data_IF_370530817980
#
_entry.id   IF_370530817980
#
_cell.length_a   1.000
_cell.length_b   1.000
_cell.length_c   1.000
_cell.angle_alpha   90.00
_cell.angle_beta   90.00
_cell.angle_gamma   90.00
#
_symmetry.space_group_name_H-M   'P 1'
#
loop_
_entity.id
_entity.type
_entity.pdbx_description
1 polymer ?
#
# COMPACT_ATOMS: atom_id res chain seq x y z
N UNK A 1 -40.89 66.67 -31.90
CA UNK A 1 -40.95 65.14 -32.34
C UNK A 1 -39.53 64.68 -32.19
N UNK A 2 -39.12 63.54 -31.37
CA UNK A 2 -38.16 63.23 -31.59
C UNK A 2 -36.60 63.55 -30.88
N UNK A 3 -35.91 62.91 -30.34
CA UNK A 3 -35.16 61.72 -29.90
C UNK A 3 -34.47 61.92 -28.72
N UNK A 4 -33.50 61.03 -27.99
CA UNK A 4 -33.36 59.29 -28.06
C UNK A 4 -33.08 59.22 -26.30
N UNK A 5 -33.80 58.58 -26.12
CA UNK A 5 -33.51 57.22 -25.25
C UNK A 5 -32.03 57.08 -24.70
N UNK A 6 -32.17 57.19 -23.25
CA UNK A 6 -30.75 56.40 -22.88
C UNK A 6 -31.61 55.10 -22.34
N UNK A 7 -30.92 54.06 -21.59
CA UNK A 7 -31.43 52.78 -21.04
C UNK A 7 -30.35 52.74 -19.92
N UNK A 8 -30.61 52.75 -18.62
CA UNK A 8 -30.37 52.23 -17.65
C UNK A 8 -31.00 52.05 -16.52
N UNK A 9 -30.79 50.61 -16.21
CA UNK A 9 -31.58 49.18 -15.57
C UNK A 9 -31.83 49.57 -14.15
N UNK A 10 -31.53 50.85 -13.18
CA UNK A 10 -31.09 51.24 -12.05
C UNK A 10 -32.30 51.87 -11.20
N UNK A 11 -33.56 50.65 -11.01
CA UNK A 11 -34.74 51.13 -9.97
C UNK A 11 -34.39 50.91 -8.63
N UNK A 12 -34.42 51.50 -8.18
CA UNK A 12 -34.44 52.13 -6.30
C UNK A 12 -35.77 52.28 -6.13
N UNK A 13 -36.71 51.26 -6.32
CA UNK A 13 -37.74 51.08 -5.64
C UNK A 13 -37.74 51.05 -3.76
N UNK A 14 -38.27 51.52 -3.10
CA UNK A 14 -38.47 51.06 -1.40
C UNK A 14 -39.56 50.74 -1.27
N UNK A 15 -39.92 49.67 -0.60
CA UNK A 15 -40.74 49.09 0.34
C UNK A 15 -40.42 49.20 1.78
N UNK A 16 -41.29 49.31 2.37
CA UNK A 16 -41.61 49.54 3.85
C UNK A 16 -42.95 48.34 4.37
N UNK A 17 -42.23 47.63 5.54
CA UNK A 17 -43.19 46.50 6.44
C UNK A 17 -43.68 46.93 7.59
N UNK A 18 -44.63 46.63 8.26
CA UNK A 18 -45.41 47.15 9.55
C UNK A 18 -44.45 46.05 10.51
N UNK A 19 -44.80 46.39 11.80
CA UNK A 19 -43.96 45.45 12.50
C UNK A 19 -45.38 44.52 13.39
N UNK A 20 -46.14 44.71 12.58
CA UNK A 20 -47.31 43.33 12.77
C UNK A 20 -46.72 41.70 12.33
N UNK A 21 -45.41 41.59 10.91
CA UNK A 21 -45.72 40.59 10.65
C UNK A 21 -44.16 39.91 10.70
N UNK A 22 -43.83 40.20 12.39
CA UNK A 22 -42.84 39.72 12.88
C UNK A 22 -43.43 38.77 13.94
N UNK A 23 -44.13 39.08 14.85
CA UNK A 23 -44.88 38.27 15.70
C UNK A 23 -45.76 36.98 15.44
N UNK A 24 -45.95 36.25 14.04
CA UNK A 24 -46.54 35.18 14.17
C UNK A 24 -45.10 33.50 14.17
N UNK A 25 -45.88 33.07 15.20
CA UNK A 25 -44.72 31.98 15.23
C UNK A 25 -44.92 30.58 14.53
N UNK A 26 -46.02 30.74 13.70
CA UNK A 26 -46.30 29.73 12.87
C UNK A 26 -45.28 28.94 11.62
N UNK A 27 -44.29 30.02 11.07
CA UNK A 27 -43.23 29.67 10.46
C UNK A 27 -41.90 28.60 10.53
N UNK A 28 -41.46 28.38 11.90
CA UNK A 28 -40.54 27.49 12.33
C UNK A 28 -40.29 26.36 11.92
N UNK A 29 -41.46 25.89 10.91
CA UNK A 29 -41.08 24.73 10.62
C UNK A 29 -40.98 24.53 8.94
N UNK A 30 -40.98 25.89 8.18
CA UNK A 30 -39.94 26.07 6.79
C UNK A 30 -38.41 25.65 6.47
N UNK A 31 -37.58 26.51 8.05
CA UNK A 31 -35.93 26.18 8.07
C UNK A 31 -35.55 25.53 7.76
N UNK A 32 -36.04 24.69 6.43
CA UNK A 32 -35.54 23.44 6.72
C UNK A 32 -34.97 23.14 4.92
N UNK A 33 -35.40 24.17 4.07
CA UNK A 33 -34.74 24.45 2.88
C UNK A 33 -33.99 25.00 2.76
N UNK A 34 -32.59 24.44 2.40
CA UNK A 34 -31.16 25.50 2.27
C UNK A 34 -30.73 25.30 1.21
N UNK A 35 -31.36 26.42 0.36
CA UNK A 35 -30.93 27.25 -0.87
C UNK A 35 -29.25 27.42 -0.85
N UNK A 36 -28.58 26.83 -2.03
CA UNK A 36 -27.07 27.38 -2.54
C UNK A 36 -27.07 29.02 -2.14
N UNK A 37 -27.22 29.43 -0.44
CA UNK A 37 -26.40 30.86 -0.58
C UNK A 37 -25.09 30.59 0.06
N UNK A 38 -25.05 31.52 -1.35
CA UNK A 38 -23.25 32.37 -1.23
C UNK A 38 -23.42 33.42 -0.31
N UNK A 39 -22.79 32.69 0.86
CA UNK A 39 -22.86 33.90 2.64
C UNK A 39 -22.17 35.02 2.37
N UNK A 40 -22.02 35.88 1.84
CA UNK A 40 -21.31 37.06 2.05
C UNK A 40 -21.76 38.11 3.41
N UNK A 41 -20.92 37.97 4.38
CA UNK A 41 -21.61 39.21 5.48
C UNK A 41 -21.68 40.58 5.29
N UNK A 42 -22.63 41.16 5.62
CA UNK A 42 -23.31 42.10 5.57
C UNK A 42 -23.66 42.74 3.70
N UNK A 43 -24.15 41.21 3.28
CA UNK A 43 -24.65 41.49 1.86
C UNK A 43 -25.99 40.82 2.01
N UNK A 44 -27.10 41.48 2.41
CA UNK A 44 -28.57 40.62 2.41
C UNK A 44 -29.29 40.54 0.35
N UNK A 45 -28.88 39.31 0.21
CA UNK A 45 -29.17 38.61 -0.89
C UNK A 45 -29.13 37.19 -0.93
N UNK A 46 -30.13 36.47 -1.52
CA UNK A 46 -29.88 35.20 -2.38
C UNK A 46 -30.91 35.19 -3.08
N UNK A 47 -30.77 34.55 -4.38
CA UNK A 47 -31.40 34.49 -5.61
C UNK A 47 -31.34 33.42 -6.40
N UNK A 48 -32.43 32.97 -6.88
CA UNK A 48 -31.96 31.53 -7.89
C UNK A 48 -32.23 32.58 -9.15
N UNK A 49 -31.27 32.67 -10.05
CA UNK A 49 -31.67 32.84 -11.73
C UNK A 49 -31.78 31.39 -12.04
N UNK A 50 -33.35 31.22 -12.73
CA UNK A 50 -33.21 30.53 -13.92
C UNK A 50 -33.21 31.24 -15.57
N UNK A 51 -32.12 31.33 -16.01
CA UNK A 51 -31.94 31.51 -17.31
C UNK A 51 -31.52 30.13 -18.27
N UNK A 52 -32.64 30.16 -19.53
CA UNK A 52 -32.16 29.62 -20.11
C UNK A 52 -31.68 30.23 -21.86
N UNK A 53 -30.49 29.84 -22.12
CA UNK A 53 -29.80 30.59 -22.65
C UNK A 53 -30.48 31.10 -24.13
N UNK A 54 -31.14 30.80 -24.45
CA UNK A 54 -32.22 31.05 -25.76
C UNK A 54 -33.73 31.77 -25.35
N UNK A 55 -33.94 31.94 -24.53
CA UNK A 55 -35.18 32.33 -24.06
C UNK A 55 -34.73 34.03 -23.30
N UNK A 56 -35.06 35.52 -23.86
CA UNK A 56 -34.80 36.44 -23.13
C UNK A 56 -35.60 37.18 -21.69
N UNK A 57 -36.60 35.61 -21.65
CA UNK A 57 -37.36 36.07 -19.75
C UNK A 57 -36.48 36.00 -18.65
N UNK A 58 -37.02 36.85 -18.28
CA UNK A 58 -36.35 36.88 -16.82
C UNK A 58 -37.59 36.10 -15.89
N UNK A 59 -37.68 35.19 -15.46
CA UNK A 59 -38.36 34.81 -14.40
C UNK A 59 -38.15 34.85 -13.13
N UNK A 60 -39.55 35.44 -12.67
CA UNK A 60 -39.42 36.20 -11.19
C UNK A 60 -40.48 35.33 -10.02
N UNK A 61 -40.38 35.03 -8.85
CA UNK A 61 -41.12 34.53 -7.56
C UNK A 61 -41.86 35.36 -7.20
N UNK A 62 -42.87 35.78 -7.25
CA UNK A 62 -43.86 36.89 -6.34
C UNK A 62 -44.56 36.28 -5.18
N UNK A 63 -44.68 36.85 -3.95
CA UNK A 63 -45.01 36.37 -2.77
C UNK A 63 -46.70 37.17 -2.87
N UNK A 64 -47.59 36.22 -2.66
CA UNK A 64 -49.21 36.27 -2.90
C UNK A 64 -49.75 36.89 -1.96
N UNK A 65 -49.04 37.19 -0.30
CA UNK A 65 -49.61 37.95 0.70
C UNK A 65 -49.78 39.15 0.66
N UNK A 66 -48.73 40.28 -0.36
CA UNK A 66 -48.55 41.48 -0.27
C UNK A 66 -50.11 41.54 -0.53
N UNK A 67 -50.79 43.07 0.73
CA UNK A 67 -51.74 42.96 0.47
C UNK A 67 -52.18 44.30 -0.44
N UNK A 68 -51.37 44.75 -1.44
CA UNK A 68 -51.35 45.72 -2.42
C UNK A 68 -51.64 44.73 -3.96
N UNK A 69 -51.57 43.77 -3.68
CA UNK A 69 -51.61 42.37 -5.23
C UNK A 69 -52.80 42.16 -4.86
N UNK A 70 -53.54 41.42 -3.67
CA UNK A 70 -54.41 41.01 -3.00
C UNK A 70 -55.86 41.28 -3.76
N UNK A 71 -55.78 40.74 -4.99
CA UNK A 71 -57.28 41.58 -5.87
C UNK A 71 -57.11 41.53 -7.07
N UNK A 72 -55.82 41.65 -7.64
CA UNK A 72 -55.25 41.46 -8.77
C UNK A 72 -55.45 40.03 -9.46
N UNK A 73 -56.37 39.67 -10.43
CA UNK A 73 -56.79 38.65 -11.20
C UNK A 73 -55.54 38.84 -12.21
N UNK A 74 -54.52 37.99 -12.69
CA UNK A 74 -53.58 37.28 -13.58
C UNK A 74 -53.70 38.38 -14.86
N UNK A 75 -52.98 39.33 -14.78
CA UNK A 75 -52.71 40.97 -15.28
C UNK A 75 -51.37 40.32 -15.98
N UNK A 76 -50.86 40.64 -17.18
CA UNK A 76 -50.38 40.71 -17.90
C UNK A 76 -49.57 41.76 -17.65
N UNK A 77 -47.98 42.35 -17.41
CA UNK A 77 -47.57 43.54 -17.25
C UNK A 77 -47.10 43.89 -18.74
N UNK A 78 -47.99 44.92 -19.49
CA UNK A 78 -48.13 44.79 -20.73
C UNK A 78 -47.21 45.82 -21.43
N UNK A 79 -45.59 45.88 -20.79
CA UNK A 79 -44.32 46.52 -20.94
C UNK A 79 -43.14 45.66 -21.62
N UNK A 80 -43.32 44.25 -20.45
CA UNK A 80 -41.91 43.32 -20.91
C UNK A 80 -42.74 42.04 -21.52
N UNK A 81 -42.77 41.38 -22.60
CA UNK A 81 -43.15 40.54 -23.43
C UNK A 81 -42.44 39.05 -23.16
N UNK A 82 -41.88 39.05 -22.16
CA UNK A 82 -41.22 37.86 -21.83
C UNK A 82 -41.22 36.94 -20.27
N UNK A 83 -41.37 37.90 -19.27
CA UNK A 83 -41.76 37.50 -18.34
C UNK A 83 -43.13 36.15 -17.90
N UNK A 84 -42.64 35.31 -18.16
CA UNK A 84 -43.70 34.25 -17.80
C UNK A 84 -43.64 34.04 -15.83
N UNK A 85 -44.90 34.12 -15.78
CA UNK A 85 -45.07 33.76 -13.94
C UNK A 85 -45.11 32.36 -13.48
N UNK A 86 -44.12 32.17 -12.71
CA UNK A 86 -44.28 30.99 -11.85
C UNK A 86 -45.73 31.05 -11.41
N UNK A 87 -46.91 30.34 -11.44
CA UNK A 87 -47.59 29.55 -11.11
C UNK A 87 -47.89 28.84 -9.87
N UNK A 88 -48.18 28.55 -8.82
CA UNK A 88 -48.29 27.12 -8.58
C UNK A 88 -49.44 25.72 -9.10
N UNK A 89 -49.73 26.36 -10.04
CA UNK A 89 -50.10 25.58 -11.16
C UNK A 89 -49.09 25.04 -12.00
N UNK A 90 -48.07 25.47 -12.04
CA UNK A 90 -46.49 25.32 -13.03
C UNK A 90 -45.55 24.63 -12.14
N UNK A 91 -46.02 24.53 -10.85
CA UNK A 91 -44.80 24.14 -9.82
C UNK A 91 -44.90 22.65 -9.37
N UNK A 92 -45.25 21.94 -10.39
CA UNK A 92 -45.27 20.38 -9.35
C UNK A 92 -44.14 20.02 -8.56
N UNK A 93 -44.22 20.49 -7.22
CA UNK A 93 -43.27 20.17 -6.13
C UNK A 93 -43.03 19.02 -5.06
N UNK A 94 -44.18 17.76 -6.10
CA UNK A 94 -43.92 16.44 -5.69
C UNK A 94 -42.35 15.73 -5.62
N UNK A 95 -42.16 15.90 -4.20
CA UNK A 95 -40.66 15.38 -3.89
C UNK A 95 -39.51 16.52 -3.81
N UNK A 96 -39.92 17.80 -4.05
CA UNK A 96 -39.40 18.84 -3.83
C UNK A 96 -38.04 18.88 -4.72
N UNK A 97 -38.54 18.65 -6.16
CA UNK A 97 -37.62 19.29 -7.15
C UNK A 97 -38.06 20.14 -8.09
N UNK A 98 -37.13 20.86 -8.65
CA UNK A 98 -37.74 22.27 -9.55
C UNK A 98 -37.87 21.91 -11.09
N UNK A 99 -38.74 21.76 -11.80
CA UNK A 99 -38.81 20.99 -13.21
C UNK A 99 -39.13 22.37 -13.84
N UNK A 100 -38.57 22.94 -14.47
CA UNK A 100 -38.65 23.79 -15.54
C UNK A 100 -39.31 23.72 -16.84
N UNK A 101 -40.27 22.77 -16.63
CA UNK A 101 -40.79 21.88 -18.85
C UNK A 101 -41.17 23.24 -19.10
N UNK A 102 -40.39 24.02 -20.42
CA UNK A 102 -41.15 25.14 -20.91
C UNK A 102 -42.07 24.33 -22.36
N UNK A 103 -43.00 24.24 -22.15
CA UNK A 103 -44.20 23.77 -23.45
C UNK A 103 -44.74 25.06 -24.22
N UNK A 104 -44.86 24.96 -25.51
CA UNK A 104 -46.02 25.74 -26.39
C UNK A 104 -47.10 25.50 -26.54
N UNK A 105 -48.02 26.14 -26.70
CA UNK A 105 -49.31 25.58 -27.04
C UNK A 105 -50.51 24.95 -26.60
N UNK A 106 -51.31 25.45 -25.92
CA UNK A 106 -52.47 24.61 -25.84
C UNK A 106 -52.95 23.58 -24.83
N UNK A 107 -54.44 23.37 -24.48
CA UNK A 107 -54.52 22.25 -23.10
C UNK A 107 -54.61 21.08 -24.02
N UNK A 108 -54.25 20.25 -23.67
CA UNK A 108 -54.31 18.53 -23.61
C UNK A 108 -53.36 18.02 -22.98
N UNK A 109 -53.30 18.09 -21.57
CA UNK A 109 -52.29 16.92 -21.09
C UNK A 109 -52.36 15.49 -20.68
N UNK A 110 -51.35 15.28 -21.64
CA UNK A 110 -50.48 14.21 -21.37
C UNK A 110 -49.51 13.77 -20.96
N UNK A 111 -48.68 13.57 -19.81
CA UNK A 111 -47.49 13.81 -18.94
C UNK A 111 -46.54 13.15 -19.88
N UNK A 112 -45.44 13.34 -20.96
CA UNK A 112 -44.55 13.23 -21.58
C UNK A 112 -43.21 13.43 -20.86
N UNK A 113 -42.57 12.69 -20.51
CA UNK A 113 -41.06 12.10 -19.72
C UNK A 113 -40.41 13.11 -20.71
N UNK A 114 -39.57 14.11 -19.86
CA UNK A 114 -39.09 15.01 -20.30
C UNK A 114 -37.03 14.61 -20.75
N UNK A 115 -37.04 14.40 -22.24
CA UNK A 115 -35.78 13.74 -22.15
C UNK A 115 -34.68 14.70 -22.73
N UNK A 116 -34.42 15.99 -22.56
CA UNK A 116 -33.44 16.71 -23.00
C UNK A 116 -31.81 16.77 -22.27
N UNK A 117 -31.03 16.66 -23.29
CA UNK A 117 -29.65 16.46 -22.70
C UNK A 117 -29.13 17.97 -22.04
N UNK A 118 -29.01 18.15 -21.03
CA UNK A 118 -27.96 19.67 -20.41
C UNK A 118 -26.63 19.40 -21.04
N UNK A 119 -26.25 20.68 -21.41
CA UNK A 119 -24.81 20.53 -21.86
C UNK A 119 -24.01 21.48 -20.70
N UNK A 120 -23.34 21.69 -19.86
CA UNK A 120 -22.34 22.66 -19.66
C UNK A 120 -21.38 22.61 -20.07
N UNK A 121 -20.28 23.35 -19.36
CA UNK A 121 -18.96 24.13 -19.70
C UNK A 121 -17.81 23.46 -19.90
N UNK A 122 -18.13 21.99 -19.83
CA UNK A 122 -17.00 20.85 -19.78
C UNK A 122 -17.75 20.22 -20.49
N UNK A 123 -17.03 19.48 -21.74
CA UNK A 123 -17.38 18.65 -22.94
C UNK A 123 -18.36 17.51 -22.75
N UNK A 124 -18.65 17.87 -23.73
CA UNK A 124 -20.11 16.05 -24.23
C UNK A 124 -20.71 15.44 -23.24
N UNK A 125 -21.93 15.95 -23.11
CA UNK A 125 -23.38 14.93 -23.28
C UNK A 125 -23.13 13.96 -22.22
N UNK A 126 -24.08 14.06 -21.43
CA UNK A 126 -24.54 13.18 -20.19
C UNK A 126 -25.54 12.98 -20.47
N UNK A 127 -26.92 12.02 -20.93
CA UNK A 127 -28.22 12.18 -21.19
C UNK A 127 -28.66 11.29 -19.46
N UNK A 128 -28.79 12.08 -18.47
CA UNK A 128 -28.74 12.25 -17.53
C UNK A 128 -30.26 12.24 -17.05
N UNK A 129 -30.98 10.86 -17.14
CA UNK A 129 -32.27 10.91 -16.64
C UNK A 129 -32.04 11.39 -15.14
N UNK A 130 -32.93 12.24 -14.58
CA UNK A 130 -33.01 13.00 -13.49
C UNK A 130 -33.41 12.25 -12.13
N UNK A 131 -33.21 10.81 -11.88
CA UNK A 131 -33.90 10.19 -11.04
C UNK A 131 -32.76 11.09 -9.69
N UNK A 132 -32.95 11.86 -8.98
CA UNK A 132 -32.76 13.47 -8.40
C UNK A 132 -31.85 13.19 -6.78
N UNK A 133 -31.00 13.64 -7.11
CA UNK A 133 -30.02 13.66 -6.13
C UNK A 133 -30.66 14.29 -4.49
N UNK A 134 -30.95 13.49 -3.90
CA UNK A 134 -31.80 14.21 -2.34
C UNK A 134 -30.77 14.66 -1.25
N UNK A 135 -30.11 15.82 -1.72
CA UNK A 135 -28.79 16.19 -0.97
C UNK A 135 -29.42 16.84 0.32
N UNK A 136 -29.81 15.61 1.29
CA UNK A 136 -29.74 16.23 3.16
C UNK A 136 -29.02 16.76 3.59
N UNK A 137 -29.09 17.39 4.88
CA UNK A 137 -28.45 17.82 5.94
C UNK A 137 -27.25 16.79 6.22
N UNK A 138 -27.54 15.83 5.92
CA UNK A 138 -26.34 14.44 6.21
C UNK A 138 -25.78 13.76 5.52
N UNK A 139 -26.02 14.50 4.24
CA UNK A 139 -25.45 13.97 3.00
C UNK A 139 -26.50 13.44 1.97
N UNK A 140 -26.11 12.80 0.94
CA UNK A 140 -27.15 12.71 -0.44
C UNK A 140 -27.43 11.60 0.20
N UNK A 141 -28.53 10.94 -0.76
CA UNK A 141 -29.11 10.03 -0.39
C UNK A 141 -29.41 9.34 -1.97
N UNK A 142 -29.14 8.28 -2.08
CA UNK A 142 -28.87 7.71 -3.54
C UNK A 142 -30.05 6.46 -3.38
N UNK A 143 -30.94 5.95 -3.95
CA UNK A 143 -31.69 4.86 -3.69
C UNK A 143 -31.99 4.14 -5.05
N UNK A 144 -32.47 2.80 -5.10
CA UNK A 144 -32.54 1.75 -6.37
C UNK A 144 -30.81 1.88 -6.77
N UNK A 145 -30.95 1.43 -8.01
CA UNK A 145 -29.95 1.11 -8.99
C UNK A 145 -29.58 2.00 -9.87
N UNK A 146 -29.34 3.13 -9.05
CA UNK A 146 -28.73 4.81 -9.90
C UNK A 146 -27.65 4.45 -10.55
N UNK A 147 -27.39 4.28 -10.85
CA UNK A 147 -26.28 3.94 -11.82
C UNK A 147 -25.64 5.22 -12.33
N UNK A 148 -24.86 5.93 -11.68
CA UNK A 148 -23.67 7.36 -11.38
C UNK A 148 -22.69 7.01 -12.63
N UNK A 149 -23.01 6.85 -13.72
CA UNK A 149 -22.11 7.37 -15.04
C UNK A 149 -20.89 7.59 -14.90
N UNK A 150 -19.83 7.28 -14.67
CA UNK A 150 -18.68 8.08 -14.11
C UNK A 150 -18.26 8.19 -12.54
N UNK A 151 -18.81 7.51 -11.59
CA UNK A 151 -18.85 7.25 -9.75
C UNK A 151 -18.91 8.25 -9.27
N UNK A 152 -18.45 8.44 -7.81
CA UNK A 152 -18.86 9.18 -7.18
C UNK A 152 -17.61 10.25 -7.10
N UNK A 153 -18.27 11.77 -7.61
CA UNK A 153 -17.20 13.07 -7.55
C UNK A 153 -17.80 13.23 -5.76
N UNK A 154 -16.19 13.11 -5.34
CA UNK A 154 -16.02 13.57 -4.13
C UNK A 154 -15.44 15.19 -3.69
N UNK A 155 -14.89 15.97 -4.91
CA UNK A 155 -14.16 16.98 -4.20
C UNK A 155 -13.03 16.82 -3.08
N UNK A 156 -12.11 15.46 -3.44
CA UNK A 156 -11.30 15.58 -2.17
C UNK A 156 -11.65 15.30 -0.82
N UNK A 157 -12.75 15.15 -0.53
CA UNK A 157 -13.54 14.93 0.84
C UNK A 157 -13.36 13.13 0.75
N UNK A 158 -13.67 12.62 1.97
CA UNK A 158 -13.50 11.50 2.54
C UNK A 158 -15.17 10.76 2.31
N UNK A 159 -15.07 10.22 2.05
CA UNK A 159 -16.16 8.89 2.02
C UNK A 159 -16.41 8.53 3.57
N UNK A 160 -17.73 8.81 4.03
CA UNK A 160 -17.49 8.42 5.83
C UNK A 160 -19.23 7.59 5.98
N UNK A 161 -19.20 7.06 6.79
CA UNK A 161 -20.18 6.20 7.19
C UNK A 161 -20.06 4.73 6.53
N UNK A 162 -19.09 4.43 5.62
CA UNK A 162 -19.53 3.49 4.87
C UNK A 162 -19.33 2.01 5.95
N UNK A 163 -19.75 0.76 5.49
CA UNK A 163 -20.07 -0.55 6.06
C UNK A 163 -18.68 -1.35 5.89
N UNK A 164 -18.14 -2.00 6.08
CA UNK A 164 -16.83 -2.99 6.21
C UNK A 164 -17.67 -3.75 4.93
N UNK A 165 -17.04 -3.92 3.60
CA UNK A 165 -16.82 -4.53 2.76
C UNK A 165 -16.79 -6.10 2.84
N UNK A 166 -17.68 -7.04 1.83
CA UNK A 166 -17.93 -8.33 1.83
C UNK A 166 -16.31 -8.73 0.82
N UNK A 167 -15.46 -9.33 1.65
CA UNK A 167 -14.38 -9.23 0.36
C UNK A 167 -14.44 -10.94 -0.05
N UNK A 168 -14.53 -10.76 -1.54
CA UNK A 168 -14.75 -12.33 -2.41
C UNK A 168 -13.83 -11.47 -3.50
N UNK A 169 -13.65 -12.66 -4.56
CA UNK A 169 -13.28 -12.54 -6.04
C UNK A 169 -14.16 -11.62 -6.81
N UNK A 170 -15.05 -11.37 -6.64
CA UNK A 170 -16.20 -11.14 -7.36
C UNK A 170 -16.79 -9.65 -6.62
N UNK A 171 -16.34 -9.04 -5.69
CA UNK A 171 -16.73 -7.71 -4.70
C UNK A 171 -16.36 -7.11 -5.01
N UNK A 172 -17.42 -5.87 -5.14
CA UNK A 172 -16.96 -4.29 -5.80
C UNK A 172 -17.41 -3.26 -4.56
N UNK A 173 -17.17 -3.71 -3.44
CA UNK A 173 -17.49 -3.00 -2.66
C UNK A 173 -16.06 -2.17 -2.21
N UNK A 174 -16.87 -1.02 -1.69
CA UNK A 174 -15.34 -0.44 -1.03
C UNK A 174 -15.07 -0.64 0.53
N UNK A 175 -13.54 -1.11 -0.20
CA UNK A 175 -13.20 -1.98 2.08
C UNK A 175 -12.79 -0.66 2.55
N UNK A 176 -13.36 -0.17 3.74
CA UNK A 176 -13.10 0.32 4.64
C UNK A 176 -11.97 0.49 5.71
N UNK A 177 -11.49 1.31 6.26
CA UNK A 177 -10.08 1.99 6.91
C UNK A 177 -10.22 0.81 8.13
N UNK A 178 -10.72 0.23 8.60
CA UNK A 178 -10.92 -0.48 10.07
C UNK A 178 -10.73 -2.11 9.19
N UNK A 179 -10.70 -2.31 8.18
CA UNK A 179 -10.22 -4.09 6.96
C UNK A 179 -8.69 -3.29 6.84
N UNK A 180 -8.73 -2.78 6.40
CA UNK A 180 -7.40 -2.46 5.93
C UNK A 180 -6.30 -2.14 7.11
N UNK A 181 -6.65 -1.50 8.21
CA UNK A 181 -5.98 -1.40 9.67
C UNK A 181 -5.91 -2.77 10.31
N UNK A 182 -6.93 -3.91 10.30
CA UNK A 182 -6.71 -5.09 10.75
C UNK A 182 -5.26 -5.54 10.11
N UNK A 183 -5.14 -5.50 8.21
CA UNK A 183 -4.22 -6.30 7.58
C UNK A 183 -2.37 -5.12 8.39
N UNK A 184 -2.95 -4.23 8.52
CA UNK A 184 -1.67 -3.44 9.02
C UNK A 184 -0.96 -3.65 10.46
N UNK A 185 -1.83 -4.00 10.78
CA UNK A 185 -1.65 -4.01 12.45
C UNK A 185 -1.46 -5.87 13.23
N UNK A 186 -2.32 -6.47 12.45
CA UNK A 186 -2.11 -8.10 12.48
C UNK A 186 -1.54 -8.92 10.92
N UNK A 187 -1.17 -8.47 10.03
CA UNK A 187 -0.47 -8.59 9.08
C UNK A 187 -1.85 -10.13 8.22
N UNK A 188 -1.01 -10.61 7.98
CA UNK A 188 -1.50 -11.86 7.28
C UNK A 188 -1.40 -13.25 8.31
N UNK A 189 -1.93 -14.50 7.91
CA UNK A 189 -1.63 -16.04 8.62
C UNK A 189 -0.11 -16.02 8.81
N UNK A 190 0.53 -15.84 8.31
CA UNK A 190 1.83 -16.51 8.04
C UNK A 190 2.90 -14.78 8.06
N UNK A 191 2.68 -13.60 7.63
CA UNK A 191 3.00 -12.49 7.75
C UNK A 191 3.07 -11.80 8.73
N UNK A 192 3.60 -11.68 9.95
CA UNK A 192 3.03 -10.59 11.14
C UNK A 192 5.03 -9.72 11.46
N UNK A 193 4.73 -8.59 10.91
CA UNK A 193 5.74 -7.60 11.39
C UNK A 193 5.52 -6.43 13.24
N UNK A 194 6.35 -6.88 13.76
CA UNK A 194 6.39 -6.27 15.05
C UNK A 194 7.78 -5.87 15.53
N UNK A 195 8.02 -4.26 14.50
CA UNK A 195 9.16 -3.23 14.98
C UNK A 195 8.83 -2.22 15.55
N UNK A 196 10.20 -1.91 16.68
CA UNK A 196 10.31 -0.64 17.16
C UNK A 196 11.41 0.06 16.83
N UNK A 197 12.01 -0.40 15.49
CA UNK A 197 12.97 0.41 14.57
C UNK A 197 11.95 1.15 13.23
N UNK A 198 12.56 2.38 13.23
CA UNK A 198 11.72 2.83 12.02
C UNK A 198 12.18 2.80 10.56
N UNK A 199 13.38 2.35 11.08
CA UNK A 199 14.15 2.23 9.43
C UNK A 199 13.68 1.15 8.40
N UNK A 200 13.38 1.88 7.33
CA UNK A 200 12.72 0.44 6.08
C UNK A 200 13.63 -0.37 5.87
N UNK A 201 13.34 -1.08 5.06
CA UNK A 201 14.55 -2.42 4.10
C UNK A 201 14.59 -1.50 2.64
N UNK A 202 15.62 -1.99 2.34
CA UNK A 202 15.94 -1.21 1.19
C UNK A 202 16.46 -2.35 0.26
N UNK A 203 15.87 -2.69 -1.14
CA UNK A 203 16.23 -4.00 -2.05
C UNK A 203 16.56 -2.71 -2.89
N UNK A 204 18.29 -2.35 -3.52
CA UNK A 204 18.63 -1.58 -4.02
C UNK A 204 19.33 -2.44 -5.21
N UNK A 205 19.62 -3.80 -5.25
CA UNK A 205 20.16 -4.85 -5.77
C UNK A 205 18.83 -5.13 -7.22
N UNK A 206 18.95 -5.53 -8.22
CA UNK A 206 18.11 -6.00 -9.31
C UNK A 206 17.40 -7.18 -8.69
N UNK A 207 16.32 -7.54 -8.60
CA UNK A 207 15.44 -8.72 -8.47
C UNK A 207 15.43 -9.17 -6.74
N UNK A 208 16.16 -8.24 -6.08
CA UNK A 208 16.20 -8.40 -4.39
C UNK A 208 15.00 -8.28 -3.46
N UNK A 209 15.46 -9.32 -2.46
CA UNK A 209 14.32 -9.53 -1.78
C UNK A 209 15.19 -8.97 -0.01
N UNK A 210 14.59 -7.51 0.37
CA UNK A 210 14.92 -7.39 1.76
C UNK A 210 13.28 -7.45 2.75
N UNK A 211 13.75 -7.81 4.12
CA UNK A 211 12.82 -8.36 4.95
C UNK A 211 13.25 -8.43 6.10
N UNK A 212 12.41 -6.98 6.79
CA UNK A 212 13.31 -6.43 8.07
C UNK A 212 13.11 -5.15 8.32
N UNK A 213 13.68 -4.05 9.79
CA UNK A 213 14.23 -3.25 9.63
C UNK A 213 15.53 -2.95 9.23
N UNK A 214 15.58 -2.02 8.19
CA UNK A 214 17.50 -1.62 8.03
C UNK A 214 18.14 -2.87 7.42
N UNK A 215 17.21 -3.37 6.69
CA UNK A 215 17.67 -5.00 5.45
C UNK A 215 18.50 -3.97 4.53
N UNK A 216 19.17 -3.85 4.19
CA UNK A 216 19.98 -3.25 2.93
C UNK A 216 20.39 -4.54 2.17
N UNK A 217 19.96 -4.77 0.48
CA UNK A 217 19.96 -5.70 -0.18
C UNK A 217 20.59 -5.19 -1.87
N UNK A 218 22.00 -5.13 -1.68
CA UNK A 218 22.40 -4.26 -2.73
C UNK A 218 22.97 -5.06 -4.09
N UNK A 219 23.29 -6.10 -3.64
CA UNK A 219 23.67 -7.53 -5.16
C UNK A 219 22.30 -7.70 -5.43
N UNK A 220 22.29 -8.03 -6.72
CA UNK A 220 21.36 -8.39 -7.82
C UNK A 220 21.04 -9.77 -7.28
N UNK A 221 19.78 -10.39 -7.42
CA UNK A 221 19.17 -11.46 -6.81
C UNK A 221 19.37 -11.91 -5.46
N UNK A 222 19.97 -10.69 -4.85
CA UNK A 222 20.22 -11.02 -3.27
C UNK A 222 18.66 -11.10 -1.96
N UNK A 223 19.01 -11.89 -1.05
CA UNK A 223 17.60 -12.28 -0.35
C UNK A 223 18.55 -11.85 1.42
N UNK A 224 18.11 -10.73 1.63
CA UNK A 224 18.27 -10.14 3.14
C UNK A 224 17.08 -10.02 4.44
N UNK A 225 17.33 -10.92 5.47
CA UNK A 225 15.96 -10.82 6.24
C UNK A 225 16.61 -10.89 7.58
N UNK A 226 16.28 -9.76 8.43
CA UNK A 226 16.69 -9.40 9.66
C UNK A 226 17.06 -8.04 9.87
N UNK A 227 16.88 -7.86 11.33
CA UNK A 227 17.51 -6.28 11.68
C UNK A 227 18.78 -6.42 11.25
N UNK A 228 19.01 -5.17 10.43
CA UNK A 228 20.33 -4.57 10.18
C UNK A 228 21.00 -6.18 9.24
N UNK A 229 20.32 -6.30 8.40
CA UNK A 229 21.03 -7.52 7.69
C UNK A 229 21.38 -7.08 5.91
N UNK A 230 22.39 -7.34 5.91
CA UNK A 230 23.38 -6.98 4.52
C UNK A 230 23.68 -7.29 3.81
N UNK A 231 23.44 -7.21 2.42
CA UNK A 231 23.67 -8.01 1.29
C UNK A 231 24.72 -6.80 0.28
N UNK A 232 26.02 -7.38 0.37
CA UNK A 232 27.20 -6.49 -0.13
C UNK A 232 26.54 -6.09 -1.80
N UNK A 233 27.22 -5.12 -2.25
CA UNK A 233 26.79 -4.11 -3.82
C UNK A 233 27.78 -5.79 -4.65
N UNK A 234 29.17 -6.30 -4.15
CA UNK A 234 29.45 -7.38 -4.91
C UNK A 234 28.68 -8.81 -4.62
N UNK A 235 27.82 -8.79 -3.92
CA UNK A 235 27.26 -10.12 -3.34
C UNK A 235 26.23 -10.63 -4.38
N UNK A 236 26.48 -10.59 -5.82
CA UNK A 236 25.00 -11.10 -6.58
C UNK A 236 24.80 -12.15 -6.12
N UNK A 237 23.56 -12.74 -5.79
CA UNK A 237 23.20 -14.19 -5.73
C UNK A 237 23.68 -14.51 -3.88
N UNK A 238 23.60 -13.29 -3.44
CA UNK A 238 23.99 -13.23 -1.77
C UNK A 238 22.77 -13.28 -0.81
N UNK A 239 23.13 -14.44 -0.28
CA UNK A 239 21.84 -14.43 1.20
C UNK A 239 22.64 -14.16 2.80
N UNK A 240 21.81 -13.24 3.14
CA UNK A 240 22.26 -12.85 4.50
C UNK A 240 20.71 -12.54 5.37
N UNK A 241 20.94 -13.84 6.47
CA UNK A 241 19.50 -14.02 7.07
C UNK A 241 19.84 -14.44 8.92
N UNK A 242 19.27 -12.88 9.50
CA UNK A 242 19.20 -13.27 10.90
C UNK A 242 19.62 -11.62 11.48
N UNK A 243 19.48 -10.96 12.06
CA UNK A 243 19.99 -9.50 12.78
C UNK A 243 21.71 -9.53 12.45
N UNK A 244 21.73 -8.53 11.71
CA UNK A 244 23.81 -8.18 11.90
C UNK A 244 24.31 -8.85 10.95
N UNK A 245 23.35 -9.51 10.27
CA UNK A 245 24.31 -10.77 8.93
C UNK A 245 24.70 -10.01 7.67
N UNK A 246 25.99 -10.07 7.20
CA UNK A 246 26.57 -9.82 6.16
C UNK A 246 27.10 -10.76 4.99
N UNK A 247 26.70 -10.74 4.17
CA UNK A 247 26.54 -11.83 2.68
C UNK A 247 27.67 -10.50 1.56
N UNK A 248 28.78 -10.31 1.86
CA UNK A 248 29.65 -9.54 0.79
C UNK A 248 30.32 -10.27 -0.39
N UNK A 249 30.47 -11.77 -0.48
CA UNK A 249 30.95 -11.95 -1.46
C UNK A 249 30.05 -12.84 -2.28
N UNK A 250 30.08 -12.54 -3.65
CA UNK A 250 29.35 -13.00 -4.72
C UNK A 250 28.64 -14.59 -4.35
N UNK A 251 27.54 -15.28 -4.51
CA UNK A 251 26.82 -16.45 -3.89
C UNK A 251 26.89 -16.74 -2.79
N UNK A 252 28.04 -15.85 -1.86
CA UNK A 252 28.23 -16.12 -0.53
C UNK A 252 26.59 -16.05 0.51
N UNK A 253 26.66 -17.48 1.21
CA UNK A 253 25.59 -17.24 2.43
C UNK A 253 26.04 -17.02 3.82
N UNK A 254 25.08 -16.33 4.65
CA UNK A 254 25.24 -15.77 6.21
C UNK A 254 24.22 -16.01 6.73
N UNK A 255 24.16 -17.29 7.44
CA UNK A 255 22.75 -17.56 8.11
C UNK A 255 23.11 -17.86 9.73
N UNK A 256 22.42 -16.78 10.71
CA UNK A 256 22.96 -17.16 11.76
C UNK A 256 22.93 -15.45 12.39
N UNK A 257 22.64 -14.89 13.46
CA UNK A 257 23.35 -13.33 13.95
C UNK A 257 24.39 -13.64 14.07
N UNK A 258 24.51 -11.76 13.35
CA UNK A 258 26.05 -11.75 13.20
C UNK A 258 27.48 -12.54 12.67
N UNK A 259 26.63 -13.20 11.44
CA UNK A 259 27.58 -14.27 10.85
C UNK A 259 27.79 -13.12 9.29
N UNK A 260 29.21 -13.66 9.16
CA UNK A 260 29.47 -12.68 7.89
C UNK A 260 30.49 -13.58 6.95
N UNK A 261 29.85 -13.58 5.90
CA UNK A 261 30.09 -14.10 4.56
C UNK A 261 31.01 -13.34 3.59
N UNK A 262 32.35 -13.35 3.89
CA UNK A 262 32.78 -12.59 2.95
C UNK A 262 33.25 -13.05 1.57
N UNK A 263 33.96 -14.54 1.91
CA UNK A 263 34.38 -15.27 0.43
C UNK A 263 33.45 -15.31 -0.63
N UNK A 264 34.16 -15.33 -1.75
CA UNK A 264 33.01 -15.73 -3.00
C UNK A 264 32.53 -17.16 -2.59
N UNK A 265 31.05 -17.44 -3.10
CA UNK A 265 30.75 -19.08 -2.98
C UNK A 265 30.79 -20.04 -1.79
N UNK A 266 31.54 -18.68 -0.52
CA UNK A 266 31.21 -19.60 1.15
C UNK A 266 29.63 -19.06 1.70
N UNK A 267 29.90 -20.01 2.63
CA UNK A 267 28.96 -20.27 3.64
C UNK A 267 29.29 -20.09 4.92
N UNK A 268 28.76 -18.71 6.03
CA UNK A 268 28.88 -19.19 7.42
C UNK A 268 27.54 -19.24 7.92
N UNK A 269 27.58 -20.56 8.64
CA UNK A 269 26.59 -21.21 9.51
C UNK A 269 26.65 -20.98 11.01
N UNK A 270 25.87 -20.25 11.81
CA UNK A 270 25.64 -19.93 13.35
C UNK A 270 25.82 -18.85 13.32
N UNK A 271 25.77 -18.42 14.60
CA UNK A 271 25.86 -17.15 15.17
C UNK A 271 27.28 -16.51 15.32
N UNK A 272 27.64 -15.65 14.61
CA UNK A 272 29.08 -15.19 14.64
C UNK A 272 30.47 -15.73 13.90
N UNK A 273 29.63 -16.74 12.76
CA UNK A 273 30.46 -17.79 12.31
C UNK A 273 30.89 -16.72 11.19
N UNK A 274 32.71 -16.21 10.45
CA UNK A 274 32.91 -16.02 9.39
C UNK A 274 33.57 -16.85 7.99
N UNK A 275 33.36 -16.61 7.24
CA UNK A 275 34.16 -17.55 6.04
C UNK A 275 34.09 -16.03 5.18
N UNK A 276 36.07 -16.23 5.66
CA UNK A 276 37.00 -15.31 4.54
C UNK A 276 37.17 -15.97 3.31
N UNK A 277 37.19 -16.88 2.83
CA UNK A 277 38.00 -17.57 1.98
C UNK A 277 36.59 -18.17 1.02
N UNK A 278 36.98 -18.14 -0.40
CA UNK A 278 36.78 -18.40 -1.43
C UNK A 278 36.43 -19.63 -1.25
N UNK A 279 34.83 -20.45 -1.73
CA UNK A 279 34.63 -21.89 -1.84
C UNK A 279 34.82 -22.62 -0.12
N UNK A 280 34.62 -21.57 0.79
CA UNK A 280 34.55 -22.87 1.77
C UNK A 280 33.72 -22.10 2.88
N UNK A 281 33.45 -23.18 4.04
CA UNK A 281 32.59 -23.53 4.64
C UNK A 281 32.67 -23.06 6.15
N UNK A 282 32.47 -21.85 6.91
CA UNK A 282 32.33 -21.73 8.21
C UNK A 282 30.95 -22.27 9.11
N UNK A 283 31.30 -23.29 10.15
CA UNK A 283 29.95 -24.13 10.27
C UNK A 283 29.95 -24.36 12.08
N UNK A 284 28.55 -24.16 12.35
CA UNK A 284 29.01 -23.54 13.95
C UNK A 284 29.06 -22.24 14.63
N UNK A 285 28.28 -21.41 15.78
CA UNK A 285 28.54 -20.42 16.08
C UNK A 285 30.02 -20.03 16.37
N UNK A 286 30.33 -18.74 16.22
CA UNK A 286 32.22 -18.28 15.89
C UNK A 286 32.96 -19.38 15.19
N UNK A 287 32.40 -20.07 14.43
CA UNK A 287 33.61 -21.08 13.20
C UNK A 287 33.83 -19.84 12.47
N UNK A 288 35.05 -20.21 12.36
CA UNK A 288 36.23 -19.64 10.98
C UNK A 288 36.51 -20.42 10.19
N UNK A 289 36.92 -20.08 8.73
CA UNK A 289 37.72 -20.17 7.33
C UNK A 289 38.87 -19.69 7.90
N UNK A 290 40.45 -20.56 7.76
CA UNK A 290 41.46 -20.14 8.06
C UNK A 290 43.08 -20.13 6.85
N UNK A 291 41.82 -21.38 6.11
CA UNK A 291 42.62 -21.74 5.02
C UNK A 291 42.25 -21.44 3.59
N UNK A 292 41.66 -21.69 3.74
CA UNK A 292 40.80 -21.69 2.34
C UNK A 292 41.03 -23.14 0.83
N UNK A 293 41.42 -22.94 -0.47
CA UNK A 293 41.57 -23.70 -1.15
C UNK A 293 43.35 -23.72 -1.19
N UNK A 294 43.80 -24.75 -1.12
CA UNK A 294 45.55 -24.95 -1.68
C UNK A 294 45.60 -25.65 -2.68
N UNK A 295 47.02 -25.34 -2.96
CA UNK A 295 47.86 -26.05 -4.30
C UNK A 295 48.96 -26.34 -3.84
N UNK A 296 49.19 -27.96 -3.99
CA UNK A 296 50.44 -28.36 -4.17
C UNK A 296 51.37 -28.51 -2.09
N UNK A 297 50.33 -28.49 -1.37
CA UNK A 297 50.75 -28.99 -0.18
C UNK A 297 51.17 -30.40 0.27
N UNK A 298 52.15 -30.53 0.90
CA UNK A 298 52.19 -31.91 1.58
C UNK A 298 51.34 -32.41 3.03
N UNK A 299 50.91 -33.54 2.45
CA UNK A 299 50.31 -34.44 2.94
C UNK A 299 51.05 -35.15 3.79
N UNK A 300 50.82 -35.86 5.31
CA UNK A 300 51.30 -36.55 5.86
C UNK A 300 51.25 -38.09 5.81
N UNK A 301 52.86 -38.86 5.32
CA UNK A 301 52.82 -39.92 5.09
C UNK A 301 51.95 -39.77 3.34
N UNK A 302 52.05 -38.72 2.79
CA UNK A 302 51.85 -39.05 0.89
C UNK A 302 53.00 -38.75 0.35
N UNK A 303 53.25 -39.16 -0.76
CA UNK A 303 54.48 -39.00 -1.66
C UNK A 303 54.17 -37.75 -2.50
N UNK A 304 52.69 -38.19 -3.06
CA UNK A 304 52.67 -36.85 -3.75
C UNK A 304 51.62 -35.69 -3.38
N UNK A 305 51.96 -34.35 -3.69
CA UNK A 305 51.41 -33.29 -3.36
C UNK A 305 49.84 -33.01 -3.53
N UNK A 306 49.35 -32.24 -2.56
CA UNK A 306 47.77 -32.59 -2.65
C UNK A 306 47.48 -31.08 -2.56
N UNK A 307 45.96 -31.11 -3.46
CA UNK A 307 45.24 -29.97 -3.44
C UNK A 307 43.74 -30.05 -2.75
N UNK A 308 43.64 -28.66 -2.36
CA UNK A 308 42.07 -28.09 -1.75
C UNK A 308 41.42 -27.30 -2.95
N UNK A 309 39.77 -27.20 -2.59
CA UNK A 309 39.27 -26.22 -3.83
C UNK A 309 38.74 -25.18 -2.86
N UNK A 310 38.65 -25.36 -0.82
CA UNK A 310 38.08 -25.09 -0.08
C UNK A 310 38.36 -25.44 0.71
N UNK A 311 37.80 -25.22 2.35
CA UNK A 311 37.98 -25.58 4.01
C UNK A 311 36.33 -25.93 4.02
N UNK A 312 36.16 -26.67 5.29
CA UNK A 312 35.18 -26.93 5.85
C UNK A 312 35.79 -26.18 7.50
N UNK A 313 35.85 -25.06 8.39
CA UNK A 313 36.28 -24.43 9.35
C UNK A 313 35.42 -24.88 9.87
N UNK A 314 35.42 -25.71 11.34
CA UNK A 314 34.44 -25.72 12.46
C UNK A 314 35.38 -25.51 13.95
N UNK A 315 36.36 -24.92 13.75
CA UNK A 315 37.06 -24.60 14.84
C UNK A 315 36.48 -22.51 15.00
N UNK A 316 37.17 -22.21 16.06
CA UNK A 316 36.91 -21.34 16.66
C UNK A 316 38.52 -20.38 17.10
N UNK A 317 38.15 -18.93 17.59
CA UNK A 317 39.23 -18.64 17.73
C UNK A 317 39.75 -18.72 19.39
N UNK A 318 38.44 -19.58 19.89
CA UNK A 318 38.44 -19.77 21.25
C UNK A 318 38.93 -21.95 21.49
N UNK A 319 39.42 -22.27 20.22
CA UNK A 319 39.70 -23.91 20.25
C UNK A 319 38.61 -24.54 18.94
N UNK A 320 38.91 -26.06 18.49
CA UNK A 320 38.04 -26.53 17.94
C UNK A 320 37.31 -27.42 18.38
N UNK A 321 36.43 -28.09 17.56
CA UNK A 321 35.35 -28.85 17.76
C UNK A 321 35.51 -30.68 17.36
N UNK A 322 35.16 -31.33 18.25
CA UNK A 322 34.79 -32.87 17.84
C UNK A 322 34.21 -33.26 16.53
N UNK A 323 34.86 -33.55 15.94
CA UNK A 323 33.53 -34.71 15.10
C UNK A 323 32.86 -36.08 15.42
N UNK A 324 32.04 -36.03 15.51
CA UNK A 324 31.38 -37.20 16.00
C UNK A 324 30.08 -38.14 15.84
N UNK A 325 30.28 -39.54 15.61
CA UNK A 325 29.51 -40.02 14.75
C UNK A 325 30.09 -40.38 13.73
N UNK A 326 31.35 -40.07 13.50
CA UNK A 326 32.20 -40.60 12.05
C UNK A 326 31.96 -42.04 12.00
N UNK A 327 31.11 -42.94 11.16
CA UNK A 327 31.54 -44.10 10.31
C UNK A 327 33.34 -44.30 10.03
N UNK A 328 33.75 -45.62 10.36
CA UNK A 328 34.66 -45.99 9.67
C UNK A 328 34.58 -45.72 8.04
N UNK A 329 36.06 -44.73 7.72
CA UNK A 329 36.01 -44.65 6.45
C UNK A 329 36.64 -46.06 5.40
N UNK A 330 36.39 -46.03 4.29
CA UNK A 330 36.15 -47.34 3.46
C UNK A 330 37.18 -46.43 1.80
N UNK A 331 36.90 -45.69 1.30
CA UNK A 331 37.77 -44.82 0.43
C UNK A 331 38.76 -44.36 0.70
N UNK A 332 39.65 -43.46 -0.36
CA UNK A 332 40.53 -42.31 -0.34
C UNK A 332 40.68 -41.10 0.44
N UNK A 333 39.30 -40.89 0.09
CA UNK A 333 38.64 -39.38 1.00
C UNK A 333 37.47 -39.50 1.68
N UNK A 334 37.64 -40.36 2.67
CA UNK A 334 36.61 -40.60 3.75
C UNK A 334 37.23 -40.13 4.70
N UNK A 335 36.55 -39.86 6.18
CA UNK A 335 37.04 -39.31 7.22
C UNK A 335 37.49 -40.90 8.21
N UNK A 336 38.49 -40.84 8.34
CA UNK A 336 39.22 -41.89 9.28
C UNK A 336 38.49 -41.89 10.81
N UNK A 337 38.61 -42.43 11.78
CA UNK A 337 37.57 -42.43 13.14
C UNK A 337 38.72 -42.87 13.72
N UNK A 338 38.61 -42.84 15.40
CA UNK A 338 39.41 -42.85 16.19
C UNK A 338 39.49 -44.39 16.18
N UNK A 339 38.29 -45.53 15.99
CA UNK A 339 38.47 -46.83 16.39
C UNK A 339 39.33 -47.46 14.95
N UNK A 340 39.50 -47.35 14.07
CA UNK A 340 40.88 -47.19 12.53
C UNK A 340 42.19 -46.60 13.06
N UNK A 341 42.19 -45.74 13.95
CA UNK A 341 43.46 -45.59 14.44
C UNK A 341 44.05 -46.41 15.31
N UNK A 342 43.29 -46.69 16.83
CA UNK A 342 43.62 -47.60 17.23
C UNK A 342 43.85 -49.45 16.99
N UNK A 343 43.17 -49.54 15.59
CA UNK A 343 43.68 -50.82 15.14
C UNK A 343 44.65 -50.48 14.19
N UNK A 344 45.84 -49.23 14.36
CA UNK A 344 46.73 -49.02 13.21
C UNK A 344 47.83 -49.24 14.48
N UNK A 345 46.94 -48.54 15.94
CA UNK A 345 48.10 -48.11 16.77
C UNK A 345 48.73 -49.78 17.21
N UNK A 346 47.47 -50.87 17.81
CA UNK A 346 47.50 -52.00 18.13
C UNK A 346 48.34 -52.84 17.21
N UNK A 347 48.91 -52.76 15.71
CA UNK A 347 49.73 -53.40 15.10
C UNK A 347 51.11 -52.83 15.38
N UNK A 348 51.31 -51.54 15.61
CA UNK A 348 52.54 -50.68 15.91
C UNK A 348 53.34 -51.61 17.23
N UNK A 349 52.14 -51.22 18.24
CA UNK A 349 52.90 -52.15 19.46
C UNK A 349 52.95 -53.04 19.32
N UNK A 350 52.34 -54.14 18.73
CA UNK A 350 53.07 -55.49 18.34
C UNK A 350 54.24 -55.66 17.56
N UNK A 351 54.55 -54.87 16.58
CA UNK A 351 55.81 -54.55 15.98
C UNK A 351 56.76 -53.93 17.16
N UNK A 352 56.72 -53.30 17.98
CA UNK A 352 57.73 -53.11 19.15
C UNK A 352 57.80 -53.70 20.15
N UNK A 353 57.02 -55.02 20.51
CA UNK A 353 57.20 -55.91 21.46
C UNK A 353 57.84 -57.31 20.56
N UNK A 354 57.61 -57.40 19.41
CA UNK A 354 58.64 -58.27 18.22
C UNK A 354 59.98 -58.03 17.73
N UNK A 355 60.14 -56.73 18.00
CA UNK A 355 61.60 -55.92 17.60
C UNK A 355 62.04 -55.84 19.32
N UNK A 356 61.49 -55.80 20.24
CA UNK A 356 62.06 -55.90 21.38
C UNK A 356 62.78 -57.48 22.10
N UNK A 357 61.55 -58.40 21.19
CA UNK A 357 62.04 -59.80 21.53
C UNK A 357 63.91 -60.35 20.47
N UNK A 358 63.51 -59.33 19.54
CA UNK A 358 64.62 -59.77 18.75
C UNK A 358 66.15 -59.08 19.07
N UNK A 359 65.49 -57.97 19.99
CA UNK A 359 66.92 -57.07 20.42
C UNK A 359 67.79 -58.06 21.41
N UNK A 360 66.47 -58.63 22.31
CA UNK A 360 66.78 -59.51 23.47
C UNK A 360 67.81 -61.00 22.84
N UNK A 361 67.10 -61.38 21.35
CA UNK A 361 68.13 -62.37 21.06
C UNK A 361 69.05 -62.15 20.39
N UNK A 362 69.10 -60.84 20.14
CA UNK A 362 70.64 -60.65 19.68
C UNK A 362 71.88 -60.52 20.44
N UNK A 363 71.43 -59.71 21.85
CA UNK A 363 72.11 -59.69 22.82
C UNK A 363 72.52 -60.89 22.91
N UNK A 364 71.64 -61.93 22.89
CA UNK A 364 72.58 -62.96 23.72
C UNK A 364 73.24 -64.29 22.98
N UNK A 365 73.48 -63.32 21.32
CA UNK A 365 74.47 -63.65 20.32
C UNK A 365 75.62 -63.52 20.33
N UNK A 366 75.17 -61.31 20.75
CA UNK A 366 76.69 -60.72 20.65
C UNK A 366 77.84 -60.79 22.05
N UNK A 367 76.59 -61.32 23.12
CA UNK A 367 77.46 -61.84 24.57
C UNK A 367 77.62 -62.81 24.95
N UNK A 368 76.96 -64.40 24.17
CA UNK A 368 77.36 -65.79 24.42
C UNK A 368 78.67 -66.33 24.03
#
# INVERSE_FOLDING_TARGET
MKNIRECDCNYKFRFAVPDSFIRDNSFRSLLAIFMVTIFVPNTAISSIYVNNADDPGCYGVVDGNNPKIKGQSTGILTDYTYCNTLTEANLNTNGGQLFVGGQGGAPGYAATPWTGTFTTGVGTSNVGTAYGFVVQKNGAFINGDTYVQGGLFLDGKKATNLAPATISSTSTDAVVGSQLYTLTQTGTRYFHANSANPQDSVPTGQDAIAVGPATVVNGNNGIGIGNSAVVGPSAVGGIAIGPNTQATGTASTALGAGTQAQGAQSLALGAGAVTRQTNSIALGASSVTTVGAQSSYSAYGLPTAQASVGEVGIGTAQGNRKITGVAAGSAGYDAVNVTQLTAVGNKVDKNTADITSLGGRVTNVEGG
#
